data_IF_915918289259
#
_entry.id   IF_915918289259
#
_cell.length_a   1.000
_cell.length_b   1.000
_cell.length_c   1.000
_cell.angle_alpha   90.00
_cell.angle_beta   90.00
_cell.angle_gamma   90.00
#
_symmetry.space_group_name_H-M   'P 1'
#
loop_
_entity.id
_entity.type
_entity.pdbx_description
1 polymer ?
#
# COMPACT_ATOMS: atom_id res chain seq x y z
N UNK A 1 22.31 -7.58 -4.37
CA UNK A 1 20.79 -7.43 -4.19
C UNK A 1 20.22 -8.47 -4.52
N UNK A 2 20.55 -9.57 -3.46
CA UNK A 2 20.81 -11.30 -3.50
C UNK A 2 18.74 -11.44 -4.11
N UNK A 3 18.77 -12.45 -4.49
CA UNK A 3 17.42 -13.07 -4.74
C UNK A 3 16.56 -13.39 -3.85
N UNK A 4 17.25 -14.08 -2.08
CA UNK A 4 16.62 -13.47 -1.23
C UNK A 4 15.91 -12.21 -0.94
N UNK A 5 16.44 -11.30 -0.80
CA UNK A 5 16.31 -10.00 -0.53
C UNK A 5 14.82 -9.72 -1.34
N UNK A 6 14.97 -9.90 -2.45
CA UNK A 6 13.58 -10.22 -3.90
C UNK A 6 12.62 -10.51 -3.26
N UNK A 7 12.62 -11.64 -2.48
CA UNK A 7 11.18 -12.65 -2.72
C UNK A 7 10.92 -12.25 -1.14
N UNK A 8 11.62 -12.15 -0.13
CA UNK A 8 11.08 -11.03 1.18
C UNK A 8 10.58 -10.11 1.25
N UNK A 9 10.91 -9.01 0.05
CA UNK A 9 9.84 -7.76 -0.20
C UNK A 9 8.66 -7.74 -1.09
N UNK A 10 8.38 -9.30 -1.98
CA UNK A 10 7.49 -9.37 -2.24
C UNK A 10 6.35 -9.94 -1.11
N UNK A 11 6.98 -11.08 -0.29
CA UNK A 11 6.45 -11.77 0.51
C UNK A 11 5.64 -10.33 2.03
N UNK A 12 6.75 -9.59 2.06
CA UNK A 12 5.97 -8.38 2.93
C UNK A 12 5.31 -7.52 2.02
N UNK A 13 5.00 -7.36 1.15
CA UNK A 13 3.89 -6.69 0.39
C UNK A 13 3.03 -7.29 0.16
N UNK A 14 3.07 -8.67 0.01
CA UNK A 14 1.37 -9.59 0.16
C UNK A 14 1.16 -9.87 1.43
N UNK A 15 1.91 -9.70 2.49
CA UNK A 15 1.40 -9.56 3.75
C UNK A 15 0.50 -8.36 3.93
N UNK A 16 1.47 -7.52 3.82
CA UNK A 16 0.42 -5.94 3.90
C UNK A 16 -0.82 -6.06 3.19
N UNK A 17 -1.07 -6.18 1.96
CA UNK A 17 -2.19 -6.01 1.09
C UNK A 17 -2.89 -7.16 1.57
N UNK A 18 -2.87 -7.75 2.21
CA UNK A 18 -3.95 -9.74 3.14
C UNK A 18 -3.86 -8.78 4.79
N UNK A 19 -3.38 -8.22 5.16
CA UNK A 19 -3.60 -8.02 6.75
C UNK A 19 -4.51 -6.38 6.76
N UNK A 20 -4.21 -5.68 5.38
CA UNK A 20 -5.08 -4.58 5.23
C UNK A 20 -6.29 -4.89 4.94
N UNK A 21 -6.38 -5.49 4.15
CA UNK A 21 -7.51 -5.83 3.05
C UNK A 21 -7.71 -5.01 1.55
N UNK A 22 -5.94 -4.80 1.20
CA UNK A 22 -5.76 -3.92 -0.04
C UNK A 22 -5.69 -4.34 -0.91
N UNK A 23 -5.99 -4.33 -2.44
CA UNK A 23 -6.15 -4.57 -3.72
C UNK A 23 -4.81 -4.15 -4.36
N UNK A 24 -4.16 -4.77 -4.96
CA UNK A 24 -3.20 -4.45 -5.37
C UNK A 24 -3.04 -3.80 -6.28
N UNK A 25 -4.94 -3.26 -7.11
CA UNK A 25 -4.54 -1.73 -7.79
C UNK A 25 -4.82 -0.64 -6.80
N UNK A 26 -5.18 -0.90 -5.19
CA UNK A 26 -5.52 0.20 -4.38
C UNK A 26 -3.65 0.65 -3.73
N UNK A 27 -2.89 -0.27 -3.64
CA UNK A 27 -1.73 -0.30 -3.26
C UNK A 27 -0.74 0.84 -4.24
N UNK A 28 -1.18 0.21 -5.57
CA UNK A 28 -0.41 1.05 -6.65
C UNK A 28 -0.75 2.75 -5.93
N UNK A 29 -1.87 3.43 -5.90
CA UNK A 29 -2.95 4.50 -5.55
C UNK A 29 -2.03 5.19 -4.48
N UNK A 30 -1.97 4.05 -3.43
CA UNK A 30 -1.36 4.60 -1.92
C UNK A 30 -0.32 4.92 -2.27
N UNK A 31 0.49 4.30 -2.84
CA UNK A 31 2.16 4.05 -3.21
C UNK A 31 2.20 5.79 -3.91
N UNK A 32 1.43 6.13 -5.00
CA UNK A 32 1.57 7.44 -6.12
C UNK A 32 1.02 8.36 -4.81
N UNK A 33 0.36 8.29 -3.94
CA UNK A 33 -0.29 9.20 -3.11
C UNK A 33 1.36 9.93 -1.99
N UNK A 34 2.09 8.94 -1.45
CA UNK A 34 3.24 8.61 -0.41
C UNK A 34 4.06 9.40 -1.20
N UNK A 35 4.03 8.90 -2.59
CA UNK A 35 5.86 8.96 -3.23
C UNK A 35 5.93 9.93 -4.22
N UNK A 36 4.56 10.51 -4.53
CA UNK A 36 4.24 11.49 -5.21
C UNK A 36 4.85 11.01 -6.59
N UNK A 37 4.97 10.12 -7.14
CA UNK A 37 5.67 9.32 -8.16
C UNK A 37 4.47 8.42 -8.95
N UNK A 38 4.47 7.85 -10.29
CA UNK A 38 3.44 7.34 -10.94
C UNK A 38 4.05 6.01 -10.40
N UNK A 39 3.15 4.91 -10.38
CA UNK A 39 3.05 3.90 -9.89
C UNK A 39 1.59 3.08 -10.26
N UNK A 40 1.95 2.34 -11.90
CA UNK A 40 0.57 2.06 -12.17
C UNK A 40 0.45 0.65 -11.63
N UNK A 41 -0.57 -0.09 -11.74
CA UNK A 41 -1.18 -1.46 -11.23
C UNK A 41 -0.09 -2.56 -11.94
N UNK A 42 0.33 -1.98 -13.10
CA UNK A 42 1.09 -3.37 -13.73
C UNK A 42 2.76 -3.45 -13.30
N UNK A 43 2.96 -2.35 -12.73
CA UNK A 43 4.02 -2.56 -12.32
C UNK A 43 4.12 -3.26 -10.97
N UNK A 44 2.77 -2.82 -9.90
CA UNK A 44 2.21 -3.92 -8.97
C UNK A 44 2.20 -5.71 -9.05
N UNK A 45 1.80 -5.68 -10.35
CA UNK A 45 1.47 -7.01 -10.75
C UNK A 45 2.87 -7.81 -11.12
N UNK A 46 3.67 -7.04 -11.60
CA UNK A 46 4.93 -7.56 -11.69
C UNK A 46 5.83 -7.88 -10.93
N UNK A 47 5.63 -7.07 -10.12
CA UNK A 47 6.90 -7.37 -8.41
C UNK A 47 6.11 -8.70 -7.44
N UNK A 48 4.77 -8.91 -7.41
CA UNK A 48 4.05 -9.92 -7.06
C UNK A 48 3.75 -11.18 -7.48
N UNK A 49 3.88 -10.82 -9.24
CA UNK A 49 3.61 -12.10 -10.26
C UNK A 49 4.66 -13.42 -9.61
N UNK A 50 4.79 -15.10 -10.01
CA UNK A 50 5.49 -16.00 -9.71
C UNK A 50 6.93 -15.69 -10.34
N UNK A 51 8.22 -15.36 -9.34
CA UNK A 51 9.35 -15.27 -9.76
C UNK A 51 9.70 -16.21 -10.31
N UNK A 52 9.55 -16.64 -11.24
CA UNK A 52 9.81 -17.83 -12.65
C UNK A 52 9.45 -17.41 -13.60
N UNK A 53 8.29 -16.59 -13.90
CA UNK A 53 8.10 -16.56 -15.03
C UNK A 53 8.84 -15.02 -15.91
N UNK A 54 9.24 -14.64 -16.81
CA UNK A 54 9.53 -13.50 -17.87
C UNK A 54 9.01 -12.73 -17.68
N UNK A 55 8.21 -11.96 -17.03
CA UNK A 55 7.41 -11.06 -16.73
C UNK A 55 7.35 -10.47 -15.25
N UNK A 56 8.01 -11.38 -14.49
CA UNK A 56 8.21 -11.03 -13.15
C UNK A 56 9.04 -9.89 -12.89
N UNK A 57 9.11 -9.08 -12.21
CA UNK A 57 10.48 -7.87 -11.90
C UNK A 57 10.43 -7.85 -10.09
N UNK A 58 12.00 -8.14 -9.88
CA UNK A 58 11.96 -8.23 -8.37
C UNK A 58 11.18 -7.21 -7.66
N UNK A 59 10.78 -7.20 -6.04
CA UNK A 59 9.45 -6.07 -5.25
C UNK A 59 10.65 -5.28 -4.80
N UNK A 60 11.14 -3.90 -4.92
CA UNK A 60 12.06 -3.39 -4.95
C UNK A 60 11.18 -2.86 -3.09
N UNK A 61 12.26 -2.69 -2.62
CA UNK A 61 12.34 -2.34 -0.81
C UNK A 61 11.60 -1.22 -0.59
N UNK A 62 11.76 -0.29 -1.47
CA UNK A 62 10.97 0.93 -1.51
C UNK A 62 9.52 0.79 -2.01
N UNK A 63 9.19 0.12 -2.44
CA UNK A 63 7.91 0.10 -2.69
C UNK A 63 6.93 -1.06 -1.21
N UNK A 64 7.50 -1.71 -0.70
CA UNK A 64 7.26 -2.03 0.56
C UNK A 64 6.78 -1.05 1.43
N UNK A 65 8.12 -0.08 1.44
CA UNK A 65 8.16 0.92 3.08
C UNK A 65 6.67 2.01 2.57
N UNK A 66 6.74 2.02 1.01
CA UNK A 66 6.25 3.38 0.35
C UNK A 66 3.87 2.57 0.31
N UNK A 67 4.17 1.76 0.57
CA UNK A 67 3.02 1.17 0.45
C UNK A 67 2.38 0.81 2.14
N UNK A 68 3.60 0.57 2.92
CA UNK A 68 3.11 0.82 4.46
C UNK A 68 2.86 2.56 4.65
N UNK A 69 3.63 3.22 4.27
CA UNK A 69 3.71 4.43 4.92
C UNK A 69 2.11 5.11 4.25
N UNK A 70 1.46 4.37 3.14
CA UNK A 70 0.39 4.54 2.36
C UNK A 70 -0.94 4.57 2.90
N UNK A 71 -0.61 2.99 4.13
CA UNK A 71 -1.79 2.76 4.14
C UNK A 71 -1.54 3.64 5.63
N UNK A 72 -0.45 3.98 6.45
CA UNK A 72 -0.77 4.76 7.55
C UNK A 72 -1.30 6.18 7.71
N UNK A 73 -0.84 6.72 6.54
CA UNK A 73 -1.37 7.74 6.12
C UNK A 73 -2.87 7.67 5.78
N UNK A 74 -3.56 7.23 5.22
CA UNK A 74 -4.94 5.89 4.95
C UNK A 74 -6.12 6.26 6.29
N UNK A 75 -5.35 5.16 7.28
CA UNK A 75 -6.01 5.20 8.09
C UNK A 75 -5.90 6.78 9.14
N UNK A 76 -5.03 7.46 9.14
CA UNK A 76 -4.73 8.47 9.59
C UNK A 76 -6.12 9.33 9.15
N UNK A 77 -5.97 9.23 7.51
CA UNK A 77 -7.17 9.84 7.09
C UNK A 77 -8.54 9.85 7.88
N UNK A 78 -8.70 8.82 7.47
CA UNK A 78 -9.99 7.87 8.52
C UNK A 78 -10.28 8.47 9.72
N UNK A 79 -9.78 8.43 10.41
CA UNK A 79 -10.00 8.71 11.52
C UNK A 79 -10.60 9.96 11.86
N UNK A 80 -9.46 11.00 11.39
CA UNK A 80 -9.54 12.30 10.93
C UNK A 80 -11.04 12.79 10.93
N UNK A 81 -11.44 12.01 10.15
CA UNK A 81 -12.79 11.84 9.19
C UNK A 81 -14.08 11.66 10.38
N UNK A 82 -13.48 10.27 10.65
CA UNK A 82 -14.44 9.92 12.11
C UNK A 82 -14.69 11.02 13.27
N UNK A 83 -13.77 11.13 13.46
CA UNK A 83 -13.46 12.04 14.79
C UNK A 83 -14.31 13.93 14.36
N UNK A 84 -13.98 14.28 12.93
CA UNK A 84 -14.87 15.68 12.78
C UNK A 84 -16.43 15.08 12.50
N UNK A 85 -16.50 13.79 12.46
CA UNK A 85 -17.93 13.62 11.66
C UNK A 85 -19.12 13.29 13.50
N UNK A 86 -17.87 13.02 14.67
CA UNK A 86 -17.84 13.11 16.14
C UNK A 86 -18.57 13.82 16.81
N UNK A 87 -17.66 15.30 16.10
CA UNK A 87 -18.11 16.27 16.64
C UNK A 87 -19.01 17.45 16.25
N UNK A 88 -19.43 17.13 14.92
CA UNK A 88 -20.77 17.93 14.53
C UNK A 88 -21.61 16.74 14.73
N UNK A 89 -21.70 15.32 15.34
CA UNK A 89 -23.02 15.14 16.24
C UNK A 89 -23.20 15.78 17.58
N UNK A 90 -22.06 15.51 18.28
CA UNK A 90 -22.15 16.18 19.40
C UNK A 90 -22.65 17.64 19.54
N UNK A 91 -22.57 18.61 18.45
CA UNK A 91 -22.76 20.03 18.85
C UNK A 91 -24.35 19.91 18.24
N UNK A 92 -24.62 18.99 17.25
CA UNK A 92 -26.10 18.81 16.87
C UNK A 92 -27.19 18.96 18.02
N UNK A 93 -26.48 18.30 18.80
CA UNK A 93 -27.18 17.50 20.21
C UNK A 93 -27.44 17.84 21.68
N UNK A 94 -26.15 19.07 21.55
CA UNK A 94 -26.07 20.21 22.28
C UNK A 94 -27.25 21.85 22.09
#
# INVERSE_FOLDING_TARGET
MDDEGREANRQAFLALLKKYDVKQRESAMLINAVTKRPCSDRAVRSWLNDPTKKSSRPCPTWAVNALRDGIVYMQQLMERRKQAAKLDTEEAQA
#
